data_IF_876353770873
#
_entry.id   IF_876353770873
#
_cell.length_a   1.000
_cell.length_b   1.000
_cell.length_c   1.000
_cell.angle_alpha   90.00
_cell.angle_beta   90.00
_cell.angle_gamma   90.00
#
_symmetry.space_group_name_H-M   'P 1'
#
loop_
_entity.id
_entity.type
_entity.pdbx_description
1 polymer ?
#
# COMPACT_ATOMS: atom_id res chain seq x y z
N UNK A 1 -7.74 -11.38 13.29
CA UNK A 1 -8.45 -11.12 14.33
C UNK A 1 -7.60 -9.89 14.93
N UNK A 2 -7.62 -8.73 15.92
CA UNK A 2 -7.42 -8.08 16.35
C UNK A 2 -6.02 -8.73 17.39
N UNK A 3 -5.93 -9.87 17.89
CA UNK A 3 -4.91 -10.31 18.09
C UNK A 3 -3.61 -10.42 17.36
N UNK A 4 -3.99 -10.76 16.12
CA UNK A 4 -2.97 -10.99 15.04
C UNK A 4 -2.36 -9.85 14.75
N UNK A 5 -2.94 -8.79 14.43
CA UNK A 5 -2.27 -7.65 14.26
C UNK A 5 -1.78 -6.69 15.45
N UNK A 6 -1.48 -7.45 17.05
CA UNK A 6 -1.01 -6.77 17.99
C UNK A 6 0.74 -7.66 17.92
N UNK A 7 0.41 -9.10 17.00
CA UNK A 7 2.21 -9.47 16.92
C UNK A 7 2.61 -8.98 15.85
N UNK A 8 1.70 -9.11 14.43
CA UNK A 8 2.16 -7.84 13.44
C UNK A 8 3.40 -6.85 13.84
N UNK A 9 2.30 -5.96 14.66
CA UNK A 9 2.67 -4.91 15.00
C UNK A 9 4.72 -4.86 16.14
N UNK A 10 4.25 -5.83 17.05
CA UNK A 10 5.24 -6.39 17.45
C UNK A 10 6.29 -6.79 16.77
N UNK A 11 6.13 -7.56 15.41
CA UNK A 11 7.22 -8.03 15.08
C UNK A 11 7.86 -6.97 14.12
N UNK A 12 6.88 -5.81 13.62
CA UNK A 12 7.23 -4.99 12.90
C UNK A 12 8.06 -4.03 14.09
N UNK A 13 7.87 -3.36 15.13
CA UNK A 13 8.53 -3.06 15.82
C UNK A 13 9.98 -3.88 16.47
N UNK A 14 9.72 -4.82 16.36
CA UNK A 14 11.22 -5.53 16.90
C UNK A 14 11.92 -5.88 15.40
N UNK A 15 11.22 -6.15 14.55
CA UNK A 15 12.29 -5.86 12.83
C UNK A 15 12.79 -4.36 12.92
N UNK A 16 12.13 -3.64 12.84
CA UNK A 16 12.88 -1.98 12.82
C UNK A 16 13.80 -1.69 13.36
N UNK A 17 13.84 -2.20 14.97
CA UNK A 17 14.12 -1.76 15.79
C UNK A 17 15.28 -2.87 16.10
N UNK A 18 15.44 -4.11 15.99
CA UNK A 18 16.48 -4.96 16.24
C UNK A 18 16.85 -5.83 15.08
N UNK A 19 16.62 -5.76 14.03
CA UNK A 19 17.20 -6.40 12.50
C UNK A 19 18.02 -5.32 12.20
N UNK A 20 19.30 -5.20 11.83
CA UNK A 20 20.57 -4.66 11.52
C UNK A 20 20.16 -4.35 9.83
N UNK A 21 19.29 -5.80 9.35
CA UNK A 21 19.03 -5.93 7.63
C UNK A 21 18.17 -4.68 6.99
N UNK A 22 16.86 -4.81 8.10
CA UNK A 22 16.14 -4.29 8.17
C UNK A 22 15.50 -3.11 8.60
N UNK A 23 16.49 -2.55 9.46
CA UNK A 23 16.50 -1.18 10.02
C UNK A 23 17.38 -0.48 8.81
N UNK A 24 17.04 -0.90 7.47
CA UNK A 24 18.00 0.17 6.73
C UNK A 24 18.11 1.57 6.57
N UNK A 25 19.05 1.99 5.97
CA UNK A 25 19.00 3.68 6.20
C UNK A 25 17.82 3.61 4.97
N UNK A 26 17.41 5.10 5.21
CA UNK A 26 15.70 5.42 4.50
C UNK A 26 16.23 4.82 3.02
N UNK A 27 15.22 4.35 2.63
CA UNK A 27 15.41 4.77 0.89
C UNK A 27 15.36 5.63 0.25
N UNK A 28 16.58 5.55 -0.46
CA UNK A 28 17.13 6.84 -1.36
C UNK A 28 15.61 7.35 -2.44
N UNK A 29 15.54 8.67 -2.30
CA UNK A 29 14.39 8.64 -3.17
C UNK A 29 13.85 8.30 -4.84
N UNK A 30 15.29 8.17 -5.10
CA UNK A 30 15.23 7.24 -6.53
C UNK A 30 14.49 5.43 -6.58
N UNK A 31 14.51 5.35 -5.06
CA UNK A 31 14.07 4.07 -4.78
C UNK A 31 12.85 3.95 -4.24
N UNK A 32 11.80 5.02 -4.52
CA UNK A 32 10.32 5.19 -4.05
C UNK A 32 9.92 4.81 -5.16
N UNK A 33 8.61 4.51 -4.87
CA UNK A 33 7.58 4.18 -6.37
C UNK A 33 7.14 5.55 -6.93
N UNK A 34 6.52 5.89 -7.67
CA UNK A 34 6.51 7.14 -8.20
C UNK A 34 5.25 7.65 -7.54
N UNK A 35 4.69 6.71 -7.16
CA UNK A 35 2.97 6.88 -6.52
C UNK A 35 3.01 6.36 -5.21
N UNK A 36 2.02 7.00 -4.08
CA UNK A 36 1.81 6.08 -3.04
C UNK A 36 0.57 6.46 -2.73
N UNK A 37 -0.20 5.89 -1.64
CA UNK A 37 -1.77 6.24 -1.17
C UNK A 37 -1.00 6.73 0.14
N UNK A 38 -1.29 8.18 0.58
CA UNK A 38 -1.46 8.65 1.84
C UNK A 38 -2.85 8.46 2.44
N UNK A 39 -2.39 8.02 3.65
CA UNK A 39 -3.63 7.65 5.17
C UNK A 39 -3.18 9.15 5.60
N UNK A 40 -4.62 9.48 5.91
CA UNK A 40 -5.30 10.49 6.51
C UNK A 40 -6.57 10.26 7.63
N UNK A 41 -5.72 10.49 8.92
CA UNK A 41 -6.80 10.02 9.94
C UNK A 41 -7.54 11.57 9.87
N UNK A 42 -9.17 11.46 10.07
CA UNK A 42 -10.22 12.42 10.36
C UNK A 42 -10.62 11.64 11.12
N UNK A 43 -10.83 12.05 12.61
CA UNK A 43 -11.62 11.51 13.63
C UNK A 43 -11.81 9.63 13.21
N UNK A 44 -12.94 8.74 13.53
CA UNK A 44 -12.98 7.40 13.56
C UNK A 44 -12.61 7.38 12.08
N UNK A 45 -12.60 7.65 10.95
CA UNK A 45 -12.19 7.54 9.51
C UNK A 45 -10.66 7.34 9.23
N UNK A 46 -10.36 6.94 8.29
CA UNK A 46 -9.11 6.88 7.50
C UNK A 46 -9.70 7.65 6.34
N UNK A 47 -8.85 8.49 5.59
CA UNK A 47 -9.22 8.72 4.18
C UNK A 47 -7.94 8.69 3.84
N UNK A 48 -8.18 8.48 2.27
CA UNK A 48 -6.86 8.08 1.13
C UNK A 48 -6.51 9.15 0.30
N UNK A 49 -5.46 9.29 -0.22
CA UNK A 49 -5.13 10.23 -1.76
C UNK A 49 -4.10 9.59 -2.19
N UNK A 50 -3.98 9.59 -3.43
CA UNK A 50 -3.01 10.00 -4.17
C UNK A 50 -1.41 10.38 -4.10
N UNK A 51 -0.53 10.40 -3.39
CA UNK A 51 0.55 11.27 -3.52
C UNK A 51 1.64 10.91 -4.81
N UNK A 52 2.06 12.04 -5.59
CA UNK A 52 3.14 11.94 -5.94
C UNK A 52 4.86 11.72 -5.33
N UNK A 53 5.81 11.33 -6.03
CA UNK A 53 7.62 11.13 -5.29
C UNK A 53 7.13 12.34 -4.73
N UNK A 54 7.49 13.28 -5.83
CA UNK A 54 8.02 14.78 -5.71
C UNK A 54 7.44 15.02 -4.12
N UNK A 55 6.56 14.66 -4.42
CA UNK A 55 5.75 15.47 -2.99
C UNK A 55 5.67 14.90 -1.51
N UNK A 56 6.36 13.48 -1.77
CA UNK A 56 6.23 12.89 -0.24
C UNK A 56 7.77 13.58 0.56
N UNK A 57 7.07 13.32 1.61
CA UNK A 57 8.59 13.96 2.77
C UNK A 57 9.36 13.09 2.46
N UNK A 58 11.02 13.81 2.47
CA UNK A 58 12.24 13.29 2.32
C UNK A 58 12.06 11.51 3.25
N UNK A 59 11.69 11.89 4.29
CA UNK A 59 11.58 10.68 5.37
C UNK A 59 10.23 9.72 5.32
N UNK A 60 9.81 8.79 4.24
CA UNK A 60 9.01 8.36 3.95
C UNK A 60 8.94 6.76 4.12
N UNK A 61 8.04 6.30 4.88
CA UNK A 61 7.96 4.73 5.25
C UNK A 61 6.92 4.16 5.18
N UNK A 62 6.23 3.72 3.58
CA UNK A 62 5.42 3.10 3.43
C UNK A 62 5.22 1.14 3.49
N UNK A 63 4.45 0.77 3.11
CA UNK A 63 4.13 -0.62 3.19
C UNK A 63 3.32 -1.16 1.92
N UNK A 64 3.90 -1.89 1.21
CA UNK A 64 3.08 -2.51 0.34
C UNK A 64 2.33 -3.89 0.34
N UNK A 65 0.97 -4.02 -0.88
CA UNK A 65 0.25 -4.99 -0.72
C UNK A 65 0.43 -5.97 -2.17
N UNK A 66 0.67 -7.15 -1.53
CA UNK A 66 0.88 -7.99 -2.34
C UNK A 66 -0.48 -8.96 -2.72
N UNK A 67 -1.23 -8.83 -4.04
CA UNK A 67 -2.71 -8.92 -3.79
C UNK A 67 -2.82 -10.09 -5.30
N UNK A 68 -4.03 -11.14 -5.21
CA UNK A 68 -4.21 -11.23 -6.52
C UNK A 68 -5.64 -10.71 -7.43
N UNK A 69 -5.40 -10.23 -8.91
CA UNK A 69 -6.41 -9.47 -9.05
C UNK A 69 -7.34 -9.54 -9.22
N UNK A 70 -7.69 -11.08 -9.61
CA UNK A 70 -8.80 -11.63 -9.72
C UNK A 70 -9.33 -12.08 -11.53
N UNK A 71 -10.18 -12.17 -11.48
CA UNK A 71 -11.04 -12.66 -12.44
C UNK A 71 -12.11 -11.27 -13.41
N UNK A 72 -11.96 -10.44 -12.85
CA UNK A 72 -13.05 -8.90 -12.61
C UNK A 72 -12.39 -8.14 -12.40
N UNK A 73 -13.25 -6.97 -12.99
CA UNK A 73 -12.54 -5.57 -12.83
C UNK A 73 -11.89 -5.16 -11.57
N UNK A 74 -10.69 -5.08 -11.64
CA UNK A 74 -9.48 -4.45 -10.17
C UNK A 74 -10.16 -2.96 -10.01
N UNK A 75 -10.29 -2.95 -9.19
CA UNK A 75 -10.08 -1.15 -9.03
C UNK A 75 -8.77 -0.72 -9.47
N UNK A 76 -8.79 -0.10 -10.64
CA UNK A 76 -7.34 0.53 -11.03
C UNK A 76 -7.43 2.10 -11.31
N UNK A 77 -6.29 2.19 -11.26
CA UNK A 77 -5.69 3.43 -11.47
C UNK A 77 -5.47 4.08 -13.28
N UNK A 78 -6.40 4.90 -13.62
CA UNK A 78 -6.22 5.22 -14.90
C UNK A 78 -6.12 6.78 -15.01
N UNK A 79 -5.63 7.40 -16.01
CA UNK A 79 -5.51 9.08 -16.54
C UNK A 79 -7.06 9.61 -16.12
N UNK A 80 -7.66 9.45 -16.55
CA UNK A 80 -8.83 9.58 -16.14
C UNK A 80 -9.60 10.42 -14.80
N UNK A 81 -9.29 9.06 -13.78
CA UNK A 81 -9.35 9.36 -12.47
C UNK A 81 -8.23 9.76 -11.60
N UNK A 82 -7.22 9.70 -11.80
CA UNK A 82 -5.90 10.35 -11.66
C UNK A 82 -5.76 11.87 -10.58
N UNK A 83 -6.62 12.22 -11.19
CA UNK A 83 -6.79 14.26 -10.40
C UNK A 83 -7.62 13.60 -9.08
N UNK A 84 -8.78 13.19 -9.61
CA UNK A 84 -9.42 12.98 -8.64
C UNK A 84 -9.23 12.04 -7.43
N UNK A 85 -7.75 11.16 -7.29
CA UNK A 85 -7.60 10.24 -6.44
C UNK A 85 -6.34 11.45 -5.72
N UNK A 86 -5.99 11.91 -6.05
CA UNK A 86 -4.89 13.18 -5.49
C UNK A 86 -5.14 13.95 -4.71
N UNK A 87 -6.83 14.13 -5.03
CA UNK A 87 -7.91 14.75 -3.75
C UNK A 87 -8.68 13.47 -2.82
N UNK A 88 -9.18 12.78 -2.93
CA UNK A 88 -9.41 12.22 -1.92
C UNK A 88 -10.21 10.85 -2.68
N UNK A 89 -9.27 9.59 -2.60
CA UNK A 89 -9.78 7.75 -2.86
C UNK A 89 -10.93 7.37 -2.14
N UNK A 90 -12.06 7.29 -3.09
CA UNK A 90 -13.37 6.76 -2.26
C UNK A 90 -13.04 4.99 -1.99
N UNK A 91 -12.46 6.04 -0.14
CA UNK A 91 -12.04 4.19 0.49
C UNK A 91 -13.33 2.77 0.26
N UNK A 92 -14.86 3.70 0.56
CA UNK A 92 -15.94 2.65 0.68
C UNK A 92 -16.47 1.87 -0.73
N UNK A 93 -15.55 2.25 -1.94
CA UNK A 93 -15.41 1.81 -3.04
C UNK A 93 -14.27 0.77 -3.09
N UNK A 94 -13.32 0.94 -2.88
CA UNK A 94 -12.48 0.05 -2.60
C UNK A 94 -12.56 -1.21 -2.39
N UNK A 95 -12.08 -2.40 -3.21
CA UNK A 95 -12.21 -3.91 -2.99
C UNK A 95 -11.97 -4.13 -1.56
N UNK A 96 -12.22 -5.36 -0.99
CA UNK A 96 -12.16 -5.37 0.65
C UNK A 96 -10.86 -5.85 0.54
N UNK A 97 -9.79 -6.09 -0.12
CA UNK A 97 -8.46 -6.52 0.49
C UNK A 97 -7.78 -5.33 0.59
N UNK A 98 -8.32 -3.64 -0.48
CA UNK A 98 -7.67 -2.56 0.06
C UNK A 98 -8.10 -2.05 0.88
N UNK A 99 -9.16 -1.95 1.38
CA UNK A 99 -9.72 -1.48 2.54
C UNK A 99 -9.13 -1.80 3.83
N UNK A 100 -8.98 -3.21 3.77
CA UNK A 100 -8.11 -4.03 4.46
C UNK A 100 -6.67 -3.74 4.92
N UNK A 101 -6.16 -3.47 4.48
CA UNK A 101 -4.80 -3.03 3.55
C UNK A 101 -4.13 -1.55 4.56
N UNK A 102 -5.21 -0.61 3.98
CA UNK A 102 -5.24 0.73 4.61
C UNK A 102 -6.12 0.62 5.91
N UNK A 103 -6.58 0.03 6.72
CA UNK A 103 -6.61 -0.44 7.85
C UNK A 103 -5.39 -0.75 8.75
N UNK A 104 -5.18 -2.05 7.93
CA UNK A 104 -3.88 -2.44 8.60
C UNK A 104 -2.29 -1.38 8.76
N UNK A 105 -2.24 -0.84 7.66
CA UNK A 105 -1.17 0.02 7.74
C UNK A 105 -1.54 1.55 8.51
N UNK A 106 -2.95 2.05 8.46
CA UNK A 106 -2.97 2.80 9.55
C UNK A 106 -2.97 2.21 11.05
N UNK A 107 -3.17 0.61 11.72
CA UNK A 107 -2.99 0.32 12.65
C UNK A 107 -1.66 0.12 13.39
N UNK A 108 -1.18 0.02 11.57
CA UNK A 108 0.91 -0.72 12.36
C UNK A 108 1.41 1.28 12.63
N UNK A 109 0.82 2.33 12.65
CA UNK A 109 1.16 3.22 13.16
C UNK A 109 1.99 4.15 11.21
N UNK A 110 1.67 3.38 9.97
CA UNK A 110 2.28 4.11 8.91
C UNK A 110 1.51 4.52 8.16
N UNK A 111 1.87 5.84 7.18
CA UNK A 111 0.77 6.87 6.83
C UNK A 111 0.82 6.25 5.33
N UNK A 112 1.46 5.44 4.54
CA UNK A 112 1.69 5.24 3.36
C UNK A 112 1.42 3.74 2.98
N UNK A 113 0.74 3.42 1.62
CA UNK A 113 0.92 2.48 1.41
C UNK A 113 0.89 2.20 -0.26
N UNK A 114 1.51 1.56 -0.80
CA UNK A 114 1.53 0.86 -2.27
C UNK A 114 1.02 -0.45 -2.75
N UNK A 115 -0.06 -0.37 -3.82
CA UNK A 115 -0.82 -0.98 -4.56
C UNK A 115 -0.47 -0.69 -5.68
N UNK A 116 -0.06 -1.72 -6.44
CA UNK A 116 0.42 -1.95 -7.78
C UNK A 116 -0.48 -1.35 -8.59
N UNK A 117 -2.00 -1.64 -8.67
CA UNK A 117 -3.52 -1.53 -9.33
C UNK A 117 -3.60 0.33 -9.28
N UNK A 118 -3.18 0.61 -7.80
CA UNK A 118 -3.77 1.88 -7.65
C UNK A 118 -2.68 3.17 -7.58
N UNK A 119 -1.26 2.53 -7.57
CA UNK A 119 -0.11 3.57 -7.81
C UNK A 119 0.45 3.59 -9.56
N UNK A 120 -0.08 2.56 -10.24
CA UNK A 120 1.08 2.20 -11.35
C UNK A 120 -1.10 2.56 -12.24
N UNK A 121 -0.08 3.89 -13.65
CA UNK A 121 -1.16 4.10 -14.51
C UNK A 121 -1.50 2.63 -15.42
N UNK A 122 -2.84 2.19 -15.54
CA UNK A 122 -2.70 0.78 -16.02
C UNK A 122 -3.47 1.10 -17.01
N UNK A 123 -3.37 2.45 -17.74
CA UNK A 123 -4.16 2.87 -19.05
C UNK A 123 -2.95 3.28 -20.03
N UNK A 124 -1.56 3.21 -19.39
CA UNK A 124 -0.24 3.81 -19.70
C UNK A 124 0.68 2.87 -19.73
N UNK A 125 0.76 2.34 -20.95
CA UNK A 125 2.44 1.24 -21.21
C UNK A 125 3.61 1.97 -20.85
N UNK A 126 4.08 3.15 -21.09
CA UNK A 126 5.10 3.59 -20.53
C UNK A 126 5.53 3.54 -18.95
N UNK A 127 4.04 4.16 -18.27
CA UNK A 127 4.14 4.33 -16.96
C UNK A 127 4.34 2.77 -16.40
N UNK A 128 3.24 2.27 -16.76
CA UNK A 128 4.22 0.42 -16.38
C UNK A 128 5.11 -0.19 -16.55
N UNK A 129 5.50 0.16 -17.89
CA UNK A 129 7.06 -0.38 -17.81
C UNK A 129 7.75 0.04 -17.19
N UNK A 130 8.38 1.78 -16.66
CA UNK A 130 8.44 2.56 -15.83
C UNK A 130 8.50 1.55 -14.65
N UNK A 131 7.16 1.78 -13.92
CA UNK A 131 6.80 1.28 -12.78
C UNK A 131 7.36 -0.39 -12.57
N UNK A 132 7.27 -1.40 -13.34
CA UNK A 132 7.52 -2.43 -13.54
C UNK A 132 8.90 -3.00 -13.47
N UNK A 133 9.91 -2.26 -13.72
CA UNK A 133 11.17 -1.74 -13.81
C UNK A 133 11.69 -1.51 -12.54
N UNK A 134 11.16 -0.68 -11.76
CA UNK A 134 10.97 -0.05 -10.18
C UNK A 134 10.68 -1.30 -9.42
N UNK A 135 9.48 -1.96 -9.58
CA UNK A 135 8.87 -2.79 -8.54
C UNK A 135 9.51 -3.43 -7.41
N UNK A 136 10.54 -4.37 -8.28
CA UNK A 136 12.00 -5.19 -7.17
C UNK A 136 12.26 -3.73 -6.83
N UNK A 137 12.61 -2.86 -6.31
CA UNK A 137 13.32 -1.86 -5.51
C UNK A 137 12.43 -1.55 -4.63
N UNK A 138 10.49 -1.00 -5.17
CA UNK A 138 9.44 -0.65 -4.06
C UNK A 138 9.21 -2.06 -3.48
N UNK A 139 9.38 -3.22 -3.88
CA UNK A 139 9.18 -4.14 -2.51
C UNK A 139 10.64 -3.99 -1.97
N UNK A 140 11.83 -4.28 -1.83
CA UNK A 140 12.91 -4.16 -1.46
C UNK A 140 12.86 -3.11 -0.59
N UNK A 141 12.17 -1.64 -0.79
CA UNK A 141 12.26 -0.17 0.32
C UNK A 141 11.05 -0.02 1.10
N UNK A 142 10.12 -1.16 1.26
CA UNK A 142 8.71 -1.39 1.75
C UNK A 142 9.39 -1.45 3.45
N UNK A 143 8.81 -1.25 4.19
CA UNK A 143 8.88 -1.39 5.67
C UNK A 143 8.07 -2.80 6.20
N UNK A 144 7.05 -3.13 5.39
CA UNK A 144 6.51 -4.57 5.10
C UNK A 144 5.71 -4.98 4.04
N UNK A 145 5.45 -6.17 3.65
CA UNK A 145 4.79 -6.38 2.63
C UNK A 145 3.04 -6.82 3.30
N UNK A 146 1.91 -6.39 3.03
CA UNK A 146 0.77 -6.97 3.34
C UNK A 146 0.61 -8.22 2.28
N UNK A 147 0.44 -9.50 2.44
CA UNK A 147 0.82 -10.47 1.35
C UNK A 147 -1.01 -11.12 1.46
N UNK A 148 -2.05 -11.02 1.04
CA UNK A 148 -3.26 -11.62 0.39
C UNK A 148 -3.52 -12.92 -0.19
N UNK A 149 -2.87 -13.70 0.89
CA UNK A 149 -2.22 -15.09 0.16
C UNK A 149 -3.54 -16.14 -0.21
N UNK A 150 -4.37 -15.66 0.84
CA UNK A 150 -5.74 -16.64 1.26
C UNK A 150 -6.80 -16.37 0.10
N UNK A 151 -6.80 -15.38 -0.98
CA UNK A 151 -7.61 -14.76 -1.31
C UNK A 151 -7.10 -14.98 -2.95
N UNK A 152 -8.17 -15.57 -3.72
CA UNK A 152 -8.44 -15.38 -5.34
C UNK A 152 -8.70 -14.36 -5.85
N UNK A 153 -9.07 -13.30 -5.00
CA UNK A 153 -9.67 -12.17 -5.81
C UNK A 153 -9.49 -10.64 -4.73
N UNK A 154 -9.27 -9.75 -5.48
CA UNK A 154 -9.11 -8.18 -4.52
C UNK A 154 -10.34 -8.22 -3.76
N UNK A 155 -11.70 -9.13 -3.98
CA UNK A 155 -12.81 -9.13 -3.21
C UNK A 155 -13.03 -9.75 -1.67
N UNK A 156 -12.66 -10.20 -1.42
CA UNK A 156 -12.19 -11.26 -0.85
C UNK A 156 -11.82 -11.46 0.53
N UNK A 157 -11.05 -9.83 0.40
CA UNK A 157 -10.28 -9.44 2.01
C UNK A 157 -9.26 -9.72 2.49
N UNK A 158 -8.59 -9.38 3.37
CA UNK A 158 -7.52 -10.35 4.07
C UNK A 158 -8.04 -10.83 5.36
N UNK A 159 -8.79 -10.44 6.05
CA UNK A 159 -9.96 -10.85 7.39
C UNK A 159 -10.03 -11.64 7.34
N UNK A 160 -10.31 -13.00 6.59
CA UNK A 160 -11.26 -13.80 6.32
C UNK A 160 -10.75 -14.97 7.90
N UNK A 161 -12.07 -14.67 8.76
CA UNK A 161 -12.13 -15.31 9.53
C UNK A 161 -11.77 -17.29 9.96
N UNK A 162 -10.92 -17.26 10.21
CA UNK A 162 -10.71 -18.66 11.03
C UNK A 162 -11.49 -18.58 12.58
N UNK A 163 -12.92 -19.07 12.38
CA UNK A 163 -13.92 -19.67 13.47
C UNK A 163 -13.07 -20.69 13.69
#
# INVERSE_FOLDING_TARGET
>A
GPHDLSISGRWLAHCLNKHLPCNKPMPELQSLPSRLIELRPKGAQIRARLRLREELPGECRFVTLSHCWGKGHTYSLRSDILSAFRTDIPGEQLPRTFQDAISVTHELGLSYVWIDSLCILQDSTSDWADEAQRMAGVYGSASLNIAATASTSSDAGLLIGHD
#
